data_IF_775083607245
#
_entry.id   IF_775083607245
#
_cell.length_a   1.000
_cell.length_b   1.000
_cell.length_c   1.000
_cell.angle_alpha   90.00
_cell.angle_beta   90.00
_cell.angle_gamma   90.00
#
_symmetry.space_group_name_H-M   'P 1'
#
loop_
_entity.id
_entity.type
_entity.pdbx_description
1 polymer ?
#
# COMPACT_ATOMS: atom_id res chain seq x y z
N UNK A 1 -21.69 31.04 16.70
CA UNK A 1 -20.39 29.95 17.22
C UNK A 1 -20.38 28.96 16.14
N UNK A 2 -19.30 28.86 15.74
CA UNK A 2 -19.35 27.59 14.35
C UNK A 2 -18.62 26.59 15.40
N UNK A 3 -18.95 24.89 15.71
CA UNK A 3 -18.54 24.22 16.52
C UNK A 3 -17.36 23.88 15.35
N UNK A 4 -16.13 23.97 16.28
CA UNK A 4 -15.18 23.30 15.21
C UNK A 4 -15.05 21.98 16.19
N UNK A 5 -15.22 21.05 15.06
CA UNK A 5 -15.42 19.51 15.18
C UNK A 5 -14.21 19.23 14.97
N UNK A 6 -12.98 19.58 16.54
CA UNK A 6 -11.80 19.24 16.84
C UNK A 6 -12.04 17.39 17.13
N UNK A 7 -12.09 16.43 15.58
CA UNK A 7 -11.01 15.33 15.60
C UNK A 7 -10.16 15.75 16.41
N UNK A 8 -10.34 15.08 17.21
CA UNK A 8 -8.87 13.77 18.50
C UNK A 8 -8.07 13.34 17.50
N UNK A 9 -7.38 13.28 17.67
CA UNK A 9 -5.89 12.69 16.45
C UNK A 9 -6.27 11.60 16.92
N UNK A 10 -6.70 10.79 18.79
CA UNK A 10 -7.02 9.62 18.90
C UNK A 10 -7.87 8.49 18.46
N UNK A 11 -8.80 9.70 16.97
CA UNK A 11 -9.71 8.93 16.30
C UNK A 11 -9.53 8.59 15.05
N UNK A 12 -8.19 8.47 14.69
CA UNK A 12 -7.14 8.68 13.75
C UNK A 12 -6.63 7.33 13.67
N UNK A 13 -6.61 6.41 14.88
CA UNK A 13 -5.40 5.34 15.53
C UNK A 13 -6.22 4.30 15.37
N UNK A 14 -7.80 3.91 15.97
CA UNK A 14 -8.14 2.85 15.92
C UNK A 14 -8.79 1.75 15.24
N UNK A 15 -8.17 1.60 13.95
CA UNK A 15 -7.61 0.64 12.84
C UNK A 15 -6.27 0.68 12.40
N UNK A 16 -5.25 0.41 13.20
CA UNK A 16 -4.07 0.69 12.48
C UNK A 16 -3.54 -1.00 12.22
N UNK A 17 -3.82 -1.86 11.63
CA UNK A 17 -3.35 -3.47 12.06
C UNK A 17 -2.06 -3.16 12.06
N UNK A 18 -1.52 -4.17 13.54
CA UNK A 18 -0.17 -4.63 13.64
C UNK A 18 0.27 -5.22 12.54
N UNK A 19 1.68 -6.05 12.17
CA UNK A 19 2.27 -6.58 11.46
C UNK A 19 1.37 -8.08 11.97
N UNK A 20 1.25 -8.73 10.93
CA UNK A 20 0.87 -10.44 11.50
C UNK A 20 2.29 -10.79 12.34
N UNK A 21 1.89 -11.81 13.12
CA UNK A 21 2.53 -12.77 13.76
C UNK A 21 3.72 -13.37 13.19
N UNK A 22 3.30 -13.95 11.70
CA UNK A 22 4.26 -14.53 10.76
C UNK A 22 3.92 -13.89 9.35
N UNK A 23 4.65 -13.99 8.90
CA UNK A 23 4.31 -13.00 7.29
C UNK A 23 4.54 -14.48 6.50
N UNK A 24 3.75 -14.76 5.11
CA UNK A 24 3.75 -16.04 5.01
C UNK A 24 5.41 -16.15 4.21
N UNK A 25 5.64 -17.25 3.70
CA UNK A 25 7.20 -17.59 2.72
C UNK A 25 6.79 -16.99 1.79
N UNK A 26 5.68 -17.16 1.05
CA UNK A 26 5.24 -16.56 -0.25
C UNK A 26 6.01 -14.93 -0.04
N UNK A 27 5.41 -14.19 0.47
CA UNK A 27 5.15 -12.94 1.04
C UNK A 27 6.70 -12.26 1.28
N UNK A 28 7.23 -12.98 1.75
CA UNK A 28 8.51 -12.69 2.33
C UNK A 28 9.68 -13.20 1.47
N UNK A 29 9.07 -14.15 0.15
CA UNK A 29 9.89 -14.28 -0.88
C UNK A 29 9.79 -13.18 -1.72
N UNK A 30 9.29 -12.72 -2.26
CA UNK A 30 8.47 -11.74 -3.28
C UNK A 30 9.37 -10.44 -2.76
N UNK A 31 8.75 -10.14 -1.34
CA UNK A 31 8.72 -8.45 -0.43
C UNK A 31 10.49 -8.42 -0.38
N UNK A 32 11.37 -9.35 -0.45
CA UNK A 32 12.92 -9.07 -0.25
C UNK A 32 13.46 -8.58 -1.57
N UNK A 33 12.42 -8.79 -2.71
CA UNK A 33 13.02 -7.64 -3.74
C UNK A 33 12.80 -5.77 -3.90
N UNK A 34 11.88 -6.08 -2.92
CA UNK A 34 11.24 -4.47 -2.32
C UNK A 34 11.87 -3.81 -1.28
N UNK A 35 12.76 -4.31 -0.75
CA UNK A 35 13.45 -4.17 0.51
C UNK A 35 14.07 -2.82 0.41
N UNK A 36 14.37 -1.68 1.17
CA UNK A 36 14.68 -0.39 0.90
C UNK A 36 14.71 0.44 0.43
N UNK A 37 13.81 -0.25 -1.13
CA UNK A 37 13.69 0.67 -2.23
C UNK A 37 13.36 2.14 -1.69
N UNK A 38 13.62 3.40 -2.33
CA UNK A 38 12.86 4.48 -2.53
C UNK A 38 11.85 4.60 -3.27
N UNK A 39 10.91 5.23 -2.73
CA UNK A 39 9.30 5.50 -3.57
C UNK A 39 9.87 5.57 -5.22
N UNK A 40 10.90 6.53 -6.00
CA UNK A 40 11.28 6.20 -7.30
C UNK A 40 11.16 4.86 -7.43
N UNK A 41 12.49 4.16 -7.12
CA UNK A 41 12.80 2.12 -6.78
C UNK A 41 11.49 1.81 -7.17
N UNK A 42 11.02 2.17 -6.29
CA UNK A 42 9.47 1.02 -5.91
C UNK A 42 8.53 1.75 -7.52
N UNK A 43 8.28 2.78 -7.84
CA UNK A 43 7.53 2.96 -9.00
C UNK A 43 8.42 2.32 -10.47
N UNK A 44 9.92 2.79 -10.34
CA UNK A 44 10.37 1.98 -11.65
C UNK A 44 10.28 0.87 -11.24
N UNK A 45 10.36 0.21 -10.59
CA UNK A 45 10.33 -1.48 -10.75
C UNK A 45 8.78 -1.82 -10.90
N UNK A 46 7.52 -1.21 -10.39
CA UNK A 46 6.44 -1.48 -10.75
C UNK A 46 6.25 -1.29 -12.33
N UNK A 47 6.84 -0.12 -12.83
CA UNK A 47 6.20 0.11 -14.11
C UNK A 47 7.57 -0.81 -15.14
N UNK A 48 8.25 -1.52 -14.73
CA UNK A 48 8.88 -2.42 -15.30
C UNK A 48 8.28 -3.90 -15.82
N UNK A 49 7.56 -4.28 -13.98
CA UNK A 49 6.70 -5.08 -14.26
C UNK A 49 5.32 -5.41 -14.94
N UNK A 50 4.71 -4.03 -15.13
CA UNK A 50 3.38 -4.15 -14.94
C UNK A 50 3.45 -3.61 -16.83
N UNK A 51 4.47 -2.72 -17.54
CA UNK A 51 3.83 -1.74 -18.75
C UNK A 51 3.58 -0.54 -18.69
N UNK A 52 3.34 -0.22 -17.06
CA UNK A 52 2.42 0.95 -16.80
C UNK A 52 3.43 2.04 -16.42
N UNK A 53 2.97 3.41 -17.07
CA UNK A 53 4.11 5.07 -16.38
C UNK A 53 2.94 5.04 -15.41
N UNK A 54 3.32 5.43 -14.25
CA UNK A 54 3.24 5.41 -12.74
C UNK A 54 3.75 6.47 -12.41
N UNK A 55 2.62 7.73 -11.14
CA UNK A 55 2.83 8.63 -10.84
C UNK A 55 2.08 8.31 -9.24
N UNK A 56 3.23 8.57 -8.18
CA UNK A 56 2.82 8.67 -6.99
C UNK A 56 2.27 10.27 -6.37
N UNK A 57 1.10 10.18 -5.54
CA UNK A 57 0.56 11.11 -5.20
C UNK A 57 0.25 10.89 -3.09
N UNK A 58 0.60 11.98 -2.34
CA UNK A 58 0.50 12.38 -1.35
C UNK A 58 -0.55 13.30 -1.16
N UNK A 59 -1.61 12.82 -0.97
CA UNK A 59 -3.18 13.53 -0.83
C UNK A 59 -4.02 13.41 0.45
N UNK A 60 -5.00 14.58 1.02
CA UNK A 60 -5.61 14.19 1.96
C UNK A 60 -7.00 13.26 1.17
N UNK A 61 -7.15 11.78 2.01
CA UNK A 61 -8.04 10.92 1.24
C UNK A 61 -9.18 10.72 2.44
N UNK A 62 -10.26 10.58 2.47
CA UNK A 62 -11.03 10.04 3.24
C UNK A 62 -11.19 9.09 4.62
N UNK A 63 -11.64 9.43 5.34
CA UNK A 63 -11.14 8.28 6.96
C UNK A 63 -11.43 6.97 6.73
N UNK A 64 -10.60 6.36 7.27
CA UNK A 64 -10.64 5.07 6.64
C UNK A 64 -9.85 4.38 5.30
N UNK A 65 -9.66 4.99 4.55
CA UNK A 65 -8.35 5.04 3.06
C UNK A 65 -7.24 4.93 3.29
N UNK A 66 -6.87 4.30 2.98
CA UNK A 66 -5.04 3.92 2.94
C UNK A 66 -4.13 4.45 2.29
N UNK A 67 -5.22 4.00 0.76
CA UNK A 67 -4.73 4.51 -0.47
C UNK A 67 -5.38 3.96 -1.60
N UNK A 68 -5.33 4.60 -3.32
CA UNK A 68 -6.09 4.11 -3.88
C UNK A 68 -5.48 3.88 -5.16
N UNK A 69 -5.22 3.18 -6.15
CA UNK A 69 -4.66 3.10 -7.68
C UNK A 69 -5.97 3.38 -8.44
N UNK A 70 -5.99 4.30 -9.56
CA UNK A 70 -6.37 4.18 -10.62
C UNK A 70 -5.49 3.70 -12.06
N UNK A 71 -5.99 3.45 -12.85
CA UNK A 71 -5.44 2.80 -14.47
C UNK A 71 -6.28 3.36 -15.37
N UNK A 72 -5.65 4.20 -16.02
CA UNK A 72 -6.35 4.50 -17.40
C UNK A 72 -5.34 3.89 -18.94
N UNK A 73 -5.82 3.42 -19.59
CA UNK A 73 -4.89 2.85 -20.81
C UNK A 73 -3.03 2.72 -19.93
N UNK A 74 -2.26 2.92 -20.26
CA UNK A 74 -0.95 2.86 -19.95
C UNK A 74 -0.01 3.41 -18.75
N UNK A 75 -1.55 4.87 -18.05
CA UNK A 75 -0.91 5.62 -17.31
C UNK A 75 -2.09 5.17 -15.85
N UNK A 76 -1.02 4.69 -15.02
CA UNK A 76 -1.66 4.60 -13.51
C UNK A 76 -0.82 5.76 -12.73
N UNK A 77 -1.82 5.76 -11.75
CA UNK A 77 -1.56 6.73 -10.27
C UNK A 77 -1.75 5.97 -9.19
N UNK A 78 -0.79 5.98 -8.29
CA UNK A 78 -1.08 5.50 -6.70
C UNK A 78 -1.11 7.34 -5.72
N UNK A 79 -2.51 7.26 -5.15
CA UNK A 79 -2.63 8.07 -4.00
C UNK A 79 -2.66 7.72 -3.00
N UNK A 80 -1.87 7.82 -2.11
CA UNK A 80 -1.56 7.62 -0.34
C UNK A 80 -2.16 8.70 0.61
N UNK A 81 -3.25 8.17 1.34
CA UNK A 81 -3.64 9.48 2.09
C UNK A 81 -2.33 10.09 3.12
N UNK A 82 -2.39 11.27 2.68
CA UNK A 82 -1.22 12.12 3.10
C UNK A 82 -1.68 12.54 5.15
N UNK A 83 -2.55 11.74 5.50
CA UNK A 83 -3.15 12.05 7.04
C UNK A 83 -2.59 10.79 7.44
N UNK A 84 -1.70 9.82 6.95
CA UNK A 84 -1.27 8.70 7.99
C UNK A 84 -0.04 9.10 8.97
N UNK A 85 0.32 8.29 9.51
CA UNK A 85 1.81 8.13 9.94
C UNK A 85 2.93 7.10 8.76
N UNK A 86 3.99 8.12 8.91
CA UNK A 86 5.21 7.53 7.35
C UNK A 86 4.73 6.43 6.85
N UNK A 87 4.98 5.31 8.39
CA UNK A 87 4.68 3.91 8.08
C UNK A 87 4.14 3.29 7.18
N UNK A 88 2.59 3.94 7.40
CA UNK A 88 1.15 3.23 6.89
C UNK A 88 0.81 4.21 5.56
N UNK A 89 1.70 5.37 5.36
CA UNK A 89 2.37 5.36 4.01
C UNK A 89 2.95 4.64 3.20
N UNK A 90 3.88 4.05 3.84
CA UNK A 90 5.05 3.09 3.05
C UNK A 90 4.39 1.77 2.96
N UNK A 91 3.75 1.37 4.06
CA UNK A 91 2.88 0.17 4.04
C UNK A 91 1.52 0.42 2.65
N UNK A 92 1.42 1.53 2.85
CA UNK A 92 -0.23 1.66 2.02
C UNK A 92 0.28 1.82 0.16
N UNK A 93 1.73 2.28 0.22
CA UNK A 93 2.40 1.62 -0.86
C UNK A 93 2.87 0.68 -1.63
N UNK A 94 3.38 -0.05 -0.61
CA UNK A 94 3.67 -1.04 -0.91
C UNK A 94 1.81 -2.32 -1.66
N UNK A 95 1.05 -1.83 -0.39
CA UNK A 95 -0.94 -2.49 -0.42
C UNK A 95 -0.55 -2.16 -2.21
N UNK A 96 -0.89 -0.97 -2.40
CA UNK A 96 -1.49 -0.41 -3.64
C UNK A 96 -0.40 -0.90 -4.89
N UNK A 97 0.93 -0.71 -4.64
CA UNK A 97 1.70 -1.54 -5.66
C UNK A 97 1.46 -3.41 -5.94
N UNK A 98 1.06 -3.72 -4.81
CA UNK A 98 0.84 -5.17 -4.95
C UNK A 98 -0.24 -5.39 -5.99
N UNK A 99 -1.46 -4.61 -5.78
CA UNK A 99 -2.69 -4.29 -6.72
C UNK A 99 -2.45 -4.54 -8.18
N UNK A 100 -1.48 -3.38 -8.25
CA UNK A 100 -1.11 -2.78 -9.97
C UNK A 100 -0.59 -4.19 -10.15
N UNK A 101 0.35 -5.06 -9.59
CA UNK A 101 1.47 -5.56 -9.79
C UNK A 101 0.52 -7.39 -10.17
N UNK A 102 -0.58 -7.46 -9.48
CA UNK A 102 -1.44 -8.69 -9.89
C UNK A 102 -3.14 -8.94 -10.05
N UNK A 103 -3.24 -7.31 -10.54
CA UNK A 103 -4.81 -6.80 -11.25
C UNK A 103 -4.90 -6.68 -12.85
N UNK A 104 -4.69 -7.66 -13.38
CA UNK A 104 -4.43 -7.86 -14.77
C UNK A 104 -5.92 -7.49 -15.28
N UNK A 105 -7.25 -7.87 -14.79
CA UNK A 105 -8.31 -7.46 -15.21
C UNK A 105 -9.56 -6.87 -14.47
N UNK A 106 -9.48 -5.90 -13.25
CA UNK A 106 -10.55 -5.87 -12.57
C UNK A 106 -11.33 -6.76 -12.08
N UNK A 107 -11.88 -6.19 -10.75
CA UNK A 107 -13.15 -6.93 -9.97
C UNK A 107 -13.45 -8.27 -10.88
N UNK A 108 -13.98 -8.14 -11.93
CA UNK A 108 -14.74 -8.71 -13.66
C UNK A 108 -14.20 -9.75 -13.29
N UNK A 109 -12.55 -10.06 -13.16
CA UNK A 109 -11.85 -11.21 -13.80
C UNK A 109 -12.30 -12.20 -12.35
N UNK A 110 -12.22 -11.46 -10.98
CA UNK A 110 -11.93 -12.26 -9.77
C UNK A 110 -13.77 -12.71 -9.13
N UNK A 111 -14.65 -12.30 -10.24
CA UNK A 111 -15.69 -13.06 -9.51
C UNK A 111 -16.07 -14.37 -10.49
N UNK A 112 -14.88 -14.62 -11.56
CA UNK A 112 -14.96 -16.25 -12.30
C UNK A 112 -13.64 -16.49 -11.27
N UNK A 113 -13.22 -16.26 -10.46
CA UNK A 113 -11.89 -17.04 -10.21
C UNK A 113 -12.23 -17.13 -8.24
N UNK A 114 -11.97 -18.53 -7.74
CA UNK A 114 -12.26 -19.11 -6.43
C UNK A 114 -11.74 -18.35 -5.46
N UNK A 115 -11.00 -17.22 -5.75
CA UNK A 115 -9.87 -16.06 -4.52
C UNK A 115 -11.25 -15.21 -4.09
N UNK A 116 -11.26 -15.17 -2.82
CA UNK A 116 -12.55 -13.90 -2.39
C UNK A 116 -11.73 -12.75 -2.19
N UNK A 117 -12.25 -11.91 -2.05
CA UNK A 117 -11.93 -10.09 -2.25
C UNK A 117 -11.16 -9.98 -0.68
N UNK A 118 -11.87 -10.52 0.44
CA UNK A 118 -10.75 -10.91 1.56
C UNK A 118 -9.46 -11.46 1.57
N UNK A 119 -9.42 -12.38 0.72
CA UNK A 119 -7.84 -13.04 0.56
C UNK A 119 -7.30 -12.28 -0.45
N UNK A 120 -7.78 -11.45 -0.97
CA UNK A 120 -7.07 -10.49 -2.07
C UNK A 120 -6.02 -9.53 -1.40
N UNK A 121 -6.97 -8.45 -0.47
CA UNK A 121 -6.56 -8.01 0.47
C UNK A 121 -5.77 -8.60 1.51
N UNK A 122 -6.06 -9.47 1.86
CA UNK A 122 -4.77 -10.29 2.52
C UNK A 122 -3.67 -10.53 2.21
N UNK A 123 -3.44 -10.85 1.08
CA UNK A 123 -2.25 -11.00 0.29
C UNK A 123 -1.68 -9.73 -0.05
N UNK A 124 -2.70 -8.48 -0.40
CA UNK A 124 -1.84 -7.65 -0.81
C UNK A 124 -1.06 -6.94 0.92
N UNK A 125 -1.84 -6.94 1.98
CA UNK A 125 -1.03 -6.47 3.21
C UNK A 125 -0.11 -7.56 3.97
N UNK A 126 0.21 -8.99 3.33
CA UNK A 126 0.84 -10.18 3.75
C UNK A 126 2.63 -9.66 2.66
N UNK A 127 1.94 -8.85 1.57
CA UNK A 127 3.13 -8.42 0.89
C UNK A 127 3.83 -7.05 1.25
N UNK A 128 2.88 -6.58 1.72
CA UNK A 128 3.30 -5.02 2.37
C UNK A 128 4.46 -5.10 3.26
N UNK A 129 3.65 -6.44 4.12
CA UNK A 129 4.33 -6.23 5.61
C UNK A 129 5.36 -6.57 5.39
N UNK A 130 5.98 -7.81 4.09
CA UNK A 130 7.10 -8.41 4.02
C UNK A 130 8.06 -7.62 3.26
N UNK A 131 7.56 -6.41 1.94
CA UNK A 131 8.49 -5.54 1.82
C UNK A 131 8.70 -4.63 2.76
N UNK A 132 7.67 -4.29 3.82
CA UNK A 132 8.35 -3.45 4.97
C UNK A 132 9.12 -3.69 5.40
N UNK A 133 9.55 -5.13 6.15
CA UNK A 133 9.33 -5.92 7.21
C UNK A 133 11.08 -5.27 7.97
N UNK A 134 12.34 -4.94 7.04
CA UNK A 134 13.36 -4.31 7.71
C UNK A 134 13.15 -3.26 8.40
N UNK A 135 12.67 -2.41 7.69
CA UNK A 135 12.32 -0.50 8.00
C UNK A 135 11.44 -0.61 8.97
N UNK A 136 10.19 -1.43 9.57
CA UNK A 136 9.36 -1.74 10.65
C UNK A 136 10.77 -2.29 11.57
N UNK A 137 11.20 -3.34 11.24
CA UNK A 137 12.10 -4.23 12.59
C UNK A 137 13.68 -2.85 12.65
N UNK A 138 13.67 -2.24 11.96
CA UNK A 138 15.06 -1.71 12.58
C UNK A 138 14.42 -0.23 13.40
N UNK A 139 13.68 0.26 13.16
CA UNK A 139 12.60 1.69 13.80
C UNK A 139 13.42 2.54 12.57
N UNK A 140 14.13 2.55 11.49
CA UNK A 140 14.98 3.52 10.88
C UNK A 140 14.02 3.97 9.69
N UNK A 141 13.33 4.81 9.86
CA UNK A 141 12.88 5.38 8.54
C UNK A 141 13.71 7.02 7.97
N UNK A 142 15.15 7.12 8.26
CA UNK A 142 15.33 8.34 7.91
C UNK A 142 15.37 8.55 6.58
N UNK A 143 15.27 7.70 5.44
CA UNK A 143 15.20 7.52 3.96
C UNK A 143 13.70 8.36 3.21
N UNK A 144 12.47 8.98 4.74
CA UNK A 144 11.42 9.19 3.92
C UNK A 144 10.81 10.42 4.45
N UNK A 145 11.90 10.96 4.54
CA UNK A 145 11.84 12.75 4.72
C UNK A 145 12.13 13.49 2.96
#
# INVERSE_FOLDING_TARGET
MLQVNNLSTEDLYETIPSPPDEIPLWATNEGKAWHRLSEFEILARAEEITGLSLELMFEALPSGVWGIHLVKGKRGRIYINSILPLIWRRFALFHEAYHLLNHKKGARFWTHTFESMESFENRADSFAWAALWPEWSEGDYSDWA
#
